data_IF_038361002652
#
_entry.id   IF_038361002652
#
_cell.length_a   1.000
_cell.length_b   1.000
_cell.length_c   1.000
_cell.angle_alpha   90.00
_cell.angle_beta   90.00
_cell.angle_gamma   90.00
#
_symmetry.space_group_name_H-M   'P 1'
#
loop_
_entity.id
_entity.type
_entity.pdbx_description
1 polymer ?
#
# COMPACT_ATOMS: atom_id res chain seq x y z
N UNK A 1 3.71 -3.30 9.73
CA UNK A 1 3.60 -3.39 8.60
C UNK A 1 3.72 -1.78 7.92
N UNK A 2 3.82 -1.24 6.95
CA UNK A 2 3.57 -0.31 6.28
C UNK A 2 3.35 -0.99 4.45
N UNK A 3 2.43 -0.27 3.89
CA UNK A 3 1.85 -0.37 2.73
C UNK A 3 1.32 1.32 2.37
N UNK A 4 1.74 1.64 0.65
CA UNK A 4 1.36 2.54 -0.52
C UNK A 4 0.60 2.12 -1.17
N UNK A 5 -0.64 2.47 -1.16
CA UNK A 5 -1.64 2.40 -2.27
C UNK A 5 -1.59 3.92 -3.28
N UNK A 6 -1.44 3.33 -4.08
CA UNK A 6 -1.69 4.29 -5.33
C UNK A 6 -3.50 4.64 -6.15
N UNK A 7 -3.93 5.36 -6.07
CA UNK A 7 -4.90 5.67 -7.04
C UNK A 7 -5.10 7.02 -7.80
N UNK A 8 -5.77 6.86 -8.68
CA UNK A 8 -5.96 7.43 -9.88
C UNK A 8 -8.00 7.20 -10.39
N UNK A 9 -8.82 8.26 -10.55
CA UNK A 9 -9.88 8.00 -10.92
C UNK A 9 -10.65 7.29 -9.63
N UNK A 10 -10.04 7.27 -8.66
CA UNK A 10 -11.04 6.03 -7.48
C UNK A 10 -10.37 4.87 -7.44
N UNK A 11 -9.74 4.71 -8.70
CA UNK A 11 -9.37 2.98 -9.28
C UNK A 11 -7.85 2.74 -8.26
N UNK A 12 -7.23 1.50 -7.85
CA UNK A 12 -6.07 1.63 -7.61
C UNK A 12 -5.49 1.37 -8.80
N UNK A 13 -4.10 2.22 -8.79
CA UNK A 13 -3.39 1.66 -9.92
C UNK A 13 -1.92 1.07 -9.48
N UNK A 14 -1.31 0.90 -8.46
CA UNK A 14 -0.24 0.67 -7.51
C UNK A 14 -0.48 -0.13 -6.08
N UNK A 15 0.26 -0.81 -5.99
CA UNK A 15 0.38 -0.76 -4.52
C UNK A 15 1.35 -1.71 -4.39
N UNK A 16 2.37 -1.34 -2.80
CA UNK A 16 3.66 -1.84 -2.58
C UNK A 16 3.53 -1.54 -0.97
N UNK A 17 3.94 -2.88 0.04
CA UNK A 17 4.05 -2.98 1.33
C UNK A 17 4.96 -3.78 1.53
N UNK A 18 5.34 -3.84 3.26
CA UNK A 18 6.04 -4.56 3.68
C UNK A 18 5.61 -5.76 5.17
N UNK A 19 5.14 -6.63 5.11
CA UNK A 19 4.82 -7.37 6.55
C UNK A 19 6.13 -7.09 7.45
N UNK A 20 7.41 -7.41 7.36
CA UNK A 20 8.39 -7.24 7.65
C UNK A 20 9.52 -5.96 7.85
N UNK A 21 9.29 -5.29 8.35
CA UNK A 21 9.82 -3.86 7.85
C UNK A 21 11.67 -4.00 8.16
N UNK A 22 12.05 -4.02 6.98
CA UNK A 22 13.74 -3.86 6.95
C UNK A 22 14.38 -2.74 6.75
N UNK A 23 13.85 -1.45 6.70
CA UNK A 23 14.68 -0.26 6.64
C UNK A 23 14.28 0.14 8.50
N UNK A 24 15.40 0.69 8.93
CA UNK A 24 15.68 1.63 10.58
C UNK A 24 14.43 2.33 10.80
N UNK A 25 13.65 2.66 9.90
CA UNK A 25 12.79 4.03 10.27
C UNK A 25 11.40 3.61 9.13
N UNK A 26 10.24 4.06 9.73
CA UNK A 26 9.31 4.03 8.94
C UNK A 26 8.57 4.59 7.44
N UNK A 27 9.84 6.01 7.79
CA UNK A 27 9.62 6.93 6.68
C UNK A 27 10.29 6.34 5.10
N UNK A 28 11.71 5.94 5.56
CA UNK A 28 12.17 4.81 4.62
C UNK A 28 11.74 3.77 3.93
N UNK A 29 10.66 3.31 4.82
CA UNK A 29 9.97 2.31 4.23
C UNK A 29 8.91 2.67 2.99
N UNK A 30 8.34 3.79 3.79
CA UNK A 30 7.31 4.58 2.93
C UNK A 30 8.09 4.98 1.33
N UNK A 31 9.26 5.58 1.30
CA UNK A 31 9.72 6.01 0.22
C UNK A 31 10.05 4.97 -0.63
N UNK A 32 10.64 3.63 -0.16
CA UNK A 32 10.57 2.66 -0.71
C UNK A 32 10.23 1.96 -1.48
N UNK A 33 8.87 1.48 -0.69
CA UNK A 33 7.38 1.23 -1.34
C UNK A 33 6.94 2.07 -2.33
N UNK A 34 6.55 3.36 -2.13
CA UNK A 34 6.46 4.18 -3.33
C UNK A 34 7.27 4.25 -4.66
N UNK A 35 8.59 4.30 -4.26
CA UNK A 35 9.27 3.93 -5.36
C UNK A 35 8.98 2.46 -6.56
N UNK A 36 8.49 1.66 -5.29
CA UNK A 36 8.24 0.10 -6.00
C UNK A 36 7.11 -0.02 -6.67
N UNK A 37 5.95 1.35 -6.48
CA UNK A 37 4.50 1.55 -6.87
C UNK A 37 4.83 2.19 -8.37
N UNK A 38 5.82 2.45 -8.17
CA UNK A 38 6.56 2.95 -10.16
C UNK A 38 6.81 1.80 -10.47
N UNK A 39 7.38 0.87 -10.15
CA UNK A 39 7.34 -0.64 -11.10
C UNK A 39 6.47 -1.07 -11.07
N UNK A 40 5.24 -0.84 -10.42
CA UNK A 40 4.04 -1.73 -11.32
C UNK A 40 3.19 -1.55 -12.12
N UNK A 41 3.36 -2.76 -13.37
CA UNK A 41 2.85 -3.08 -14.42
C UNK A 41 1.52 -2.22 -14.46
N UNK A 42 0.38 -1.78 -13.40
CA UNK A 42 -0.75 -1.15 -13.27
C UNK A 42 -0.02 -0.01 -13.44
N UNK A 43 0.17 0.04 -12.59
CA UNK A 43 0.68 2.13 -12.95
C UNK A 43 1.12 2.67 -14.29
N UNK A 44 2.03 1.83 -14.98
CA UNK A 44 2.58 2.41 -16.38
C UNK A 44 1.67 2.43 -17.13
N UNK A 45 0.48 1.53 -17.35
CA UNK A 45 -0.92 1.35 -17.92
C UNK A 45 -1.63 2.46 -17.36
N UNK A 46 -1.63 2.59 -16.22
CA UNK A 46 -2.36 4.00 -15.42
C UNK A 46 -2.01 5.12 -16.23
N UNK A 47 -0.55 5.54 -16.03
CA UNK A 47 0.09 6.65 -15.67
C UNK A 47 0.36 6.82 -17.45
N UNK A 48 0.37 7.25 -18.51
CA UNK A 48 0.64 6.83 -19.98
C UNK A 48 1.56 8.64 -19.93
N UNK A 49 0.95 9.74 -19.24
CA UNK A 49 1.90 10.95 -19.44
C UNK A 49 2.07 11.64 -18.30
N UNK A 50 3.41 11.78 -17.78
CA UNK A 50 4.02 12.37 -16.33
C UNK A 50 2.95 13.68 -15.84
N UNK A 51 2.18 14.38 -16.57
CA UNK A 51 1.26 15.25 -15.86
C UNK A 51 0.23 14.54 -15.30
N UNK A 52 -0.30 13.40 -15.42
CA UNK A 52 -1.31 12.97 -14.84
C UNK A 52 -0.77 12.39 -13.65
N UNK A 53 0.11 12.43 -12.98
CA UNK A 53 0.84 12.06 -11.28
C UNK A 53 0.25 12.74 -10.60
N UNK A 54 -0.46 14.15 -11.26
CA UNK A 54 -1.21 15.42 -10.25
C UNK A 54 -2.45 14.46 -9.65
N UNK A 55 -2.76 13.34 -10.66
CA UNK A 55 -4.57 13.21 -10.09
C UNK A 55 -4.31 11.85 -9.24
N UNK A 56 -2.94 11.41 -8.86
CA UNK A 56 -2.47 10.01 -8.13
C UNK A 56 -2.89 10.18 -7.07
N UNK A 57 -4.17 9.96 -6.04
CA UNK A 57 -3.96 9.75 -4.53
C UNK A 57 -3.17 8.86 -4.16
N UNK A 58 -2.65 9.13 -2.79
CA UNK A 58 -1.36 8.27 -2.22
C UNK A 58 -2.87 7.65 -0.93
N UNK A 59 -2.75 6.85 -0.87
CA UNK A 59 -2.95 6.47 0.80
C UNK A 59 -2.04 4.97 1.68
N UNK A 60 -1.54 5.39 2.72
CA UNK A 60 -0.92 4.76 3.62
C UNK A 60 -1.18 4.07 4.94
N UNK A 61 -1.18 3.14 5.05
CA UNK A 61 -1.67 1.88 5.98
C UNK A 61 -0.14 1.79 6.59
N UNK A 62 -0.46 2.18 8.01
CA UNK A 62 0.57 1.54 9.20
C UNK A 62 -0.02 0.48 9.86
N UNK A 63 0.54 -0.45 9.88
CA UNK A 63 -0.37 -1.20 10.97
C UNK A 63 0.83 -1.72 12.02
N UNK A 64 0.15 -1.09 13.17
CA UNK A 64 1.22 -1.21 14.43
C UNK A 64 1.30 -3.25 14.94
N UNK A 65 2.17 -3.68 16.15
CA UNK A 65 1.83 -5.34 16.44
C UNK A 65 0.85 -5.15 16.75
N UNK A 66 -0.12 -4.07 17.78
CA UNK A 66 -0.95 -4.36 18.62
C UNK A 66 -1.99 -4.35 17.50
N UNK A 67 -2.54 -3.84 16.86
CA UNK A 67 -3.16 -4.07 15.94
C UNK A 67 -3.36 -5.52 14.66
N UNK A 68 -2.59 -6.24 15.22
CA UNK A 68 -2.40 -7.75 14.56
C UNK A 68 -2.62 -8.87 15.49
N UNK A 69 -3.23 -9.71 14.79
CA UNK A 69 -4.08 -10.93 14.97
C UNK A 69 -3.73 -11.84 14.72
N UNK A 70 -3.22 -13.20 14.97
CA UNK A 70 -2.57 -14.03 14.91
C UNK A 70 -4.19 -14.79 14.62
N UNK A 71 -4.55 -15.87 13.44
CA UNK A 71 -5.84 -16.18 13.39
C UNK A 71 -5.69 -17.88 13.15
N UNK A 72 -6.18 -18.47 13.66
CA UNK A 72 -5.91 -19.93 13.60
C UNK A 72 -6.97 -20.36 13.00
N UNK A 73 -8.36 -20.02 12.99
CA UNK A 73 -9.38 -20.40 12.24
C UNK A 73 -10.00 -19.49 11.27
N UNK A 74 -10.62 -20.17 10.55
CA UNK A 74 -11.21 -19.44 9.18
C UNK A 74 -12.39 -18.29 10.04
N UNK A 75 -13.32 -19.04 10.58
CA UNK A 75 -14.39 -18.42 11.92
C UNK A 75 -13.63 -17.38 12.61
N UNK A 76 -12.85 -16.90 12.43
CA UNK A 76 -11.75 -15.76 13.58
C UNK A 76 -12.02 -14.86 12.54
N UNK A 77 -12.24 -14.67 11.30
CA UNK A 77 -12.59 -13.73 10.21
C UNK A 77 -13.76 -12.78 10.41
N UNK A 78 -13.62 -12.25 11.36
CA UNK A 78 -14.87 -11.19 10.95
C UNK A 78 -14.94 -9.91 9.98
N UNK A 79 -15.60 -10.41 9.22
CA UNK A 79 -15.46 -9.31 7.96
C UNK A 79 -16.71 -8.34 8.59
N UNK A 80 -17.78 -8.65 9.18
CA UNK A 80 -18.78 -7.27 9.52
C UNK A 80 -18.07 -6.61 10.51
N UNK A 81 -17.41 -6.40 11.17
CA UNK A 81 -16.60 -5.47 12.06
C UNK A 81 -16.11 -3.82 11.90
N UNK A 82 -16.11 -3.70 10.14
CA UNK A 82 -15.68 -2.76 9.77
C UNK A 82 -16.99 -1.37 9.25
#
# INVERSE_FOLDING_TARGET
>A
MSFVTLYKDGSVIASSGRINLKKPNTIAELIENSLFCLKDPRFIEAIKNPAEIKNVSFRVDIITPSQREVINKIDEIDIKKN
#
